data_IF_598101434321
#
_entry.id   IF_598101434321
#
_cell.length_a   1.000
_cell.length_b   1.000
_cell.length_c   1.000
_cell.angle_alpha   90.00
_cell.angle_beta   90.00
_cell.angle_gamma   90.00
#
_symmetry.space_group_name_H-M   'P 1'
#
loop_
_entity.id
_entity.type
_entity.pdbx_description
1 polymer ?
#
# COMPACT_ATOMS: atom_id res chain seq x y z
N UNK A 1 -20.97 -7.96 -6.37
CA UNK A 1 -20.57 -6.47 -6.90
C UNK A 1 -21.13 -5.75 -5.66
N UNK A 2 -21.76 -5.27 -5.33
CA UNK A 2 -22.67 -4.04 -4.62
C UNK A 2 -22.28 -4.46 -3.27
N UNK A 3 -22.45 -6.02 -2.56
CA UNK A 3 -22.03 -6.09 -1.48
C UNK A 3 -20.40 -5.94 -0.77
N UNK A 4 -20.20 -6.29 -1.77
CA UNK A 4 -18.28 -6.05 -1.53
C UNK A 4 -17.75 -4.13 -1.13
N UNK A 5 -18.32 -3.41 -2.13
CA UNK A 5 -18.42 -2.14 -1.68
C UNK A 5 -18.87 -1.48 -0.52
N UNK A 6 -20.36 -1.97 -0.04
CA UNK A 6 -20.92 -1.78 1.10
C UNK A 6 -19.90 -2.45 2.53
N UNK A 7 -19.65 -3.57 2.02
CA UNK A 7 -18.37 -4.00 3.33
C UNK A 7 -17.19 -3.32 3.40
N UNK A 8 -16.34 -2.73 2.39
CA UNK A 8 -15.32 -1.82 2.40
C UNK A 8 -16.04 -0.16 2.92
N UNK A 9 -17.07 0.59 2.51
CA UNK A 9 -17.37 1.03 2.50
C UNK A 9 -17.62 1.81 4.32
N UNK A 10 -17.86 0.22 4.55
CA UNK A 10 -19.06 0.57 6.21
C UNK A 10 -17.47 0.45 6.84
N UNK A 11 -15.92 -0.96 6.57
CA UNK A 11 -14.90 -0.83 7.38
C UNK A 11 -14.70 0.95 7.14
N UNK A 12 -14.09 1.52 6.08
CA UNK A 12 -13.49 2.92 5.90
C UNK A 12 -13.37 3.93 7.13
N UNK A 13 -15.04 3.52 7.31
CA UNK A 13 -15.90 4.75 8.56
C UNK A 13 -15.43 4.13 9.57
N UNK A 14 -15.05 2.68 10.13
CA UNK A 14 -14.44 2.55 11.71
C UNK A 14 -13.19 2.57 11.43
N UNK A 15 -12.47 2.16 10.81
CA UNK A 15 -10.96 2.71 10.05
C UNK A 15 -10.43 4.20 10.59
N UNK A 16 -11.63 5.12 9.68
CA UNK A 16 -11.26 6.20 9.86
C UNK A 16 -11.26 6.65 11.47
N UNK A 17 -12.29 6.31 12.29
CA UNK A 17 -12.44 6.39 13.83
C UNK A 17 -11.46 5.52 14.74
N UNK A 18 -10.71 5.29 13.98
CA UNK A 18 -9.46 3.96 15.05
C UNK A 18 -8.18 4.82 14.01
N UNK A 19 -7.12 5.50 14.94
CA UNK A 19 -5.86 5.57 14.81
C UNK A 19 -4.73 5.27 14.60
N UNK A 20 -4.94 4.27 13.34
CA UNK A 20 -3.91 3.12 12.91
C UNK A 20 -2.85 4.04 11.65
N UNK A 21 -2.68 4.90 12.16
CA UNK A 21 -1.87 5.92 11.04
C UNK A 21 -0.69 5.15 10.24
N UNK A 22 -0.12 4.38 11.22
CA UNK A 22 0.56 2.95 10.94
C UNK A 22 0.22 2.03 10.08
N UNK A 23 -0.90 1.65 10.12
CA UNK A 23 -1.44 0.44 9.10
C UNK A 23 -1.63 1.38 7.93
N UNK A 24 -2.32 2.28 7.90
CA UNK A 24 -1.98 3.47 7.26
C UNK A 24 -1.48 3.71 6.03
N UNK A 25 0.01 3.91 6.72
CA UNK A 25 0.87 3.88 5.92
C UNK A 25 1.95 2.71 5.32
N UNK A 26 1.86 1.63 5.84
CA UNK A 26 2.01 0.30 5.33
C UNK A 26 0.83 -0.27 4.15
N UNK A 27 0.08 0.36 4.36
CA UNK A 27 -1.67 0.20 3.13
C UNK A 27 -0.68 0.97 1.74
N UNK A 28 -0.91 2.45 2.51
CA UNK A 28 0.00 3.05 1.01
C UNK A 28 1.16 2.57 0.66
N UNK A 29 2.15 2.09 0.99
CA UNK A 29 3.25 1.90 0.59
C UNK A 29 2.67 0.37 -0.52
N UNK A 30 2.15 -0.64 -0.02
CA UNK A 30 1.29 -1.58 -0.69
C UNK A 30 0.81 -1.69 -2.03
N UNK A 31 -0.34 -0.19 -1.49
CA UNK A 31 -0.88 0.22 -3.15
C UNK A 31 -0.14 0.84 -3.67
N UNK A 32 0.97 1.32 -3.76
CA UNK A 32 1.62 1.53 -4.71
C UNK A 32 2.51 0.60 -5.37
N UNK A 33 2.21 -0.24 -5.19
CA UNK A 33 2.75 -1.71 -5.50
C UNK A 33 1.90 -2.34 -6.31
N UNK A 34 0.40 -2.60 -6.08
CA UNK A 34 -0.23 -3.16 -6.77
C UNK A 34 -1.56 -2.52 -7.58
N UNK A 35 -1.29 -0.90 -7.64
CA UNK A 35 -2.50 0.31 -8.10
C UNK A 35 -1.54 0.31 -9.62
N UNK A 36 -0.33 -0.28 -10.19
CA UNK A 36 -0.06 0.26 -11.69
C UNK A 36 -0.74 -0.17 -12.10
N UNK A 37 -1.40 -1.55 -12.16
CA UNK A 37 -2.71 -2.20 -12.97
C UNK A 37 -3.98 -1.78 -12.71
N UNK A 38 -4.91 -1.98 -13.34
CA UNK A 38 -6.28 -0.93 -12.75
C UNK A 38 -6.99 -1.54 -11.78
N UNK A 39 -6.52 -3.33 -11.76
CA UNK A 39 -7.20 -4.03 -10.89
C UNK A 39 -6.10 -5.02 -10.08
N UNK A 40 -6.24 -5.32 -8.79
CA UNK A 40 -5.28 -6.11 -7.98
C UNK A 40 -5.21 -7.52 -9.11
N UNK A 41 -4.46 -8.10 -10.02
CA UNK A 41 -4.30 -9.43 -9.98
C UNK A 41 -4.12 -10.29 -9.12
N UNK A 42 -4.12 -11.75 -9.12
CA UNK A 42 -4.31 -12.83 -8.68
C UNK A 42 -2.88 -13.28 -7.89
N UNK A 43 -1.75 -12.62 -8.51
CA UNK A 43 -0.81 -12.76 -8.11
C UNK A 43 -0.48 -11.98 -7.31
N UNK A 44 -0.92 -10.60 -7.22
CA UNK A 44 -0.41 -10.05 -6.06
C UNK A 44 -1.23 -9.91 -5.18
N UNK A 45 -2.52 -10.44 -5.18
CA UNK A 45 -3.67 -10.84 -4.06
C UNK A 45 -3.25 -11.50 -3.09
N UNK A 46 -2.06 -12.55 -3.48
CA UNK A 46 -1.75 -13.91 -2.95
C UNK A 46 -0.20 -13.25 -2.75
N UNK A 47 0.14 -12.46 -3.26
CA UNK A 47 1.45 -11.81 -2.47
C UNK A 47 0.82 -11.11 -1.06
N UNK A 48 0.11 -10.05 -1.67
CA UNK A 48 -0.33 -9.25 -0.39
C UNK A 48 -0.65 -9.52 0.73
N UNK A 49 -1.27 -10.91 0.63
CA UNK A 49 -1.80 -11.62 2.19
C UNK A 49 -0.52 -12.21 2.71
N UNK A 50 0.54 -12.89 2.02
CA UNK A 50 1.89 -13.49 2.12
C UNK A 50 2.61 -12.39 3.10
N UNK A 51 2.64 -10.98 2.36
CA UNK A 51 3.27 -9.73 3.11
C UNK A 51 2.39 -9.03 4.66
N UNK A 52 1.24 -9.17 4.42
CA UNK A 52 0.27 -9.05 5.46
C UNK A 52 0.33 -9.66 6.66
N UNK A 53 0.66 -11.15 6.29
CA UNK A 53 0.84 -11.96 7.85
C UNK A 53 2.19 -12.29 8.10
N UNK A 54 3.47 -11.68 7.16
CA UNK A 54 4.88 -11.30 7.49
C UNK A 54 4.86 -10.25 8.06
N UNK A 55 4.35 -9.18 7.86
CA UNK A 55 3.94 -7.85 8.96
C UNK A 55 3.17 -7.82 10.21
N UNK A 56 2.32 -8.57 10.43
CA UNK A 56 1.43 -8.57 11.48
C UNK A 56 1.71 -10.40 11.96
N UNK A 57 2.81 -11.29 12.22
CA UNK A 57 2.86 -12.75 12.32
C UNK A 57 1.91 -13.41 13.70
N UNK A 58 1.67 -12.06 14.71
CA UNK A 58 0.95 -12.38 15.87
C UNK A 58 -0.57 -12.32 15.76
N UNK A 59 -0.85 -11.37 14.67
CA UNK A 59 -2.32 -10.35 14.81
C UNK A 59 -2.86 -10.52 13.16
N UNK A 60 -3.59 -11.51 12.88
CA UNK A 60 -4.16 -12.07 11.71
C UNK A 60 -5.40 -10.88 11.70
N UNK A 61 -6.04 -10.26 12.78
CA UNK A 61 -7.37 -9.55 12.50
C UNK A 61 -6.41 -7.97 12.29
N UNK A 62 -5.40 -7.98 12.49
CA UNK A 62 -4.37 -6.67 11.82
C UNK A 62 -4.25 -7.04 10.53
N UNK A 63 -3.36 -8.17 10.63
CA UNK A 63 -3.06 -8.40 8.88
C UNK A 63 -4.11 -8.36 7.88
N UNK A 64 -5.55 -8.65 8.30
CA UNK A 64 -6.89 -8.97 7.82
C UNK A 64 -7.28 -7.04 6.91
N UNK A 65 -7.06 -6.56 8.47
CA UNK A 65 -7.53 -5.29 8.17
C UNK A 65 -6.53 -4.15 7.19
N UNK A 66 -5.20 -4.59 7.18
CA UNK A 66 -4.26 -4.12 5.84
C UNK A 66 -4.49 -4.53 4.87
N UNK A 67 -5.07 -5.85 4.58
CA UNK A 67 -5.63 -6.19 3.45
C UNK A 67 -6.72 -5.64 2.78
N UNK A 68 -7.46 -5.57 3.64
CA UNK A 68 -8.51 -4.93 3.65
C UNK A 68 -8.92 -3.57 3.00
N UNK A 69 -7.56 -2.35 3.46
CA UNK A 69 -7.04 -0.89 3.79
C UNK A 69 -6.29 -0.70 2.26
N UNK A 70 -5.70 -1.60 1.69
CA UNK A 70 -5.02 -1.58 0.60
C UNK A 70 -6.10 -2.00 -0.66
N UNK A 71 -7.13 -2.98 -0.25
CA UNK A 71 -8.20 -3.05 -1.17
C UNK A 71 -9.09 -1.46 -1.52
N UNK A 72 -9.56 -1.08 -0.39
CA UNK A 72 -9.91 0.30 -0.37
C UNK A 72 -9.55 1.50 -1.04
N UNK A 73 -7.59 1.38 -0.88
CA UNK A 73 -7.48 2.43 -1.62
C UNK A 73 -6.88 2.20 -3.39
N UNK A 74 -6.54 0.76 -3.16
CA UNK A 74 -6.71 0.51 -4.86
C UNK A 74 -8.26 1.03 -5.49
N UNK A 75 -9.61 0.61 -4.70
CA UNK A 75 -10.89 0.70 -5.64
C UNK A 75 -10.92 2.90 -5.13
N UNK A 76 -10.60 3.07 -4.77
CA UNK A 76 -10.62 4.79 -4.90
C UNK A 76 -9.58 5.42 -5.87
N UNK A 77 -8.54 4.34 -6.03
CA UNK A 77 -8.01 5.45 -7.52
C UNK A 77 -8.15 4.75 -8.75
N UNK A 78 -8.75 3.70 -8.93
CA UNK A 78 -9.56 3.41 -9.83
C UNK A 78 -10.91 3.85 -10.20
N UNK A 79 -11.65 4.48 -8.94
CA UNK A 79 -13.28 5.11 -9.42
C UNK A 79 -12.05 6.22 -9.40
N UNK A 80 -11.14 7.06 -9.16
CA UNK A 80 -11.03 8.65 -8.43
C UNK A 80 -11.94 9.32 -8.09
N UNK A 81 -12.22 8.33 -6.84
CA UNK A 81 -12.62 9.16 -6.15
C UNK A 81 -11.83 9.30 -4.51
N UNK A 82 -11.33 10.48 -4.67
CA UNK A 82 -11.13 11.65 -3.43
C UNK A 82 -9.18 10.80 -3.21
N UNK A 83 -9.16 9.62 -3.92
CA UNK A 83 -7.58 9.32 -4.33
C UNK A 83 -6.97 8.89 -5.55
N UNK A 84 -6.22 9.57 -6.13
CA UNK A 84 -6.06 9.03 -7.44
C UNK A 84 -4.10 8.55 -6.80
N UNK A 85 -3.34 7.91 -7.94
CA UNK A 85 -1.67 7.40 -7.51
C UNK A 85 -1.16 8.19 -7.36
N UNK A 86 -1.35 9.66 -8.40
CA UNK A 86 0.13 11.16 -8.00
C UNK A 86 -0.39 11.92 -6.29
N UNK A 87 -1.99 11.65 -5.78
CA UNK A 87 -1.53 11.95 -4.76
C UNK A 87 -1.43 10.86 -3.54
N UNK A 88 -1.48 9.29 -3.81
CA UNK A 88 -0.74 8.46 -2.73
C UNK A 88 0.72 8.87 -2.86
N UNK A 89 1.27 9.18 -3.92
CA UNK A 89 3.12 9.10 -3.78
C UNK A 89 2.82 10.41 -2.73
N UNK A 90 2.56 11.74 -2.81
CA UNK A 90 2.39 12.89 -2.24
C UNK A 90 2.14 12.24 -0.75
N UNK A 91 1.37 11.82 -0.65
CA UNK A 91 0.76 11.29 0.81
C UNK A 91 1.74 10.49 1.53
N UNK A 92 2.43 8.97 0.99
CA UNK A 92 3.92 8.71 1.36
C UNK A 92 4.55 9.68 1.89
N UNK A 93 5.12 10.35 0.76
CA UNK A 93 6.51 11.67 0.70
C UNK A 93 6.10 12.37 2.46
N UNK A 94 4.81 12.48 2.36
CA UNK A 94 4.88 13.98 3.41
C UNK A 94 4.58 12.94 4.63
N UNK A 95 3.82 11.67 4.58
CA UNK A 95 4.13 11.15 5.88
C UNK A 95 5.02 10.17 6.57
N UNK A 96 5.69 10.45 5.51
CA UNK A 96 7.56 9.75 6.17
C UNK A 96 7.98 11.07 6.22
N UNK A 97 8.30 12.37 5.84
CA UNK A 97 9.13 13.15 6.13
C UNK A 97 8.10 13.49 7.81
N UNK A 98 6.97 13.61 7.91
CA UNK A 98 5.89 13.97 8.98
C UNK A 98 6.41 13.01 9.82
N UNK A 99 5.98 12.14 9.98
CA UNK A 99 6.52 10.74 11.30
C UNK A 99 7.82 10.19 11.17
N UNK A 100 9.01 10.50 11.40
CA UNK A 100 10.39 9.73 11.43
C UNK A 100 10.25 8.44 11.16
N UNK A 101 9.38 7.73 12.48
CA UNK A 101 9.71 6.48 12.11
C UNK A 101 8.80 5.03 11.19
N UNK A 102 8.47 6.18 9.94
CA UNK A 102 8.11 5.13 9.32
C UNK A 102 8.62 5.35 7.92
N UNK A 103 10.03 6.01 7.60
CA UNK A 103 11.14 5.30 7.01
C UNK A 103 11.13 3.60 7.24
N UNK A 104 11.34 3.77 8.41
CA UNK A 104 11.40 1.92 9.05
C UNK A 104 10.48 1.08 8.47
N UNK A 105 9.17 1.20 7.94
CA UNK A 105 8.30 0.90 7.49
C UNK A 105 8.61 0.98 5.91
N UNK A 106 9.33 1.48 5.11
CA UNK A 106 9.62 1.45 4.27
C UNK A 106 10.10 -0.20 3.59
N UNK A 107 10.20 -1.36 3.73
CA UNK A 107 10.93 -2.05 3.87
C UNK A 107 11.02 -2.34 2.45
N UNK A 108 12.01 -2.17 1.51
CA UNK A 108 12.54 -2.51 -0.24
C UNK A 108 12.54 -3.61 -0.34
N UNK A 109 13.20 -4.63 0.49
CA UNK A 109 13.33 -5.83 -0.30
C UNK A 109 11.48 -6.51 -0.15
N UNK A 110 10.42 -6.54 0.47
CA UNK A 110 9.55 -6.84 0.85
C UNK A 110 8.76 -6.27 0.06
N UNK A 111 8.77 -4.94 -0.54
CA UNK A 111 8.01 -4.29 -2.09
C UNK A 111 8.72 -5.11 -2.97
N UNK A 112 10.30 -5.01 -3.39
CA UNK A 112 10.10 -5.47 -4.97
C UNK A 112 10.20 -6.76 -4.98
N UNK A 113 9.44 -7.78 -3.74
CA UNK A 113 9.07 -8.95 -4.61
C UNK A 113 7.63 -8.86 -5.39
N UNK A 114 6.76 -7.87 -5.33
CA UNK A 114 5.56 -7.45 -6.19
C UNK A 114 6.07 -7.37 -7.77
N UNK A 115 7.74 -7.21 -8.40
CA UNK A 115 8.07 -7.54 -9.73
C UNK A 115 7.62 -8.43 -9.85
N UNK A 116 7.68 -9.70 -9.02
CA UNK A 116 7.17 -10.89 -9.72
C UNK A 116 5.76 -11.44 -10.03
N UNK A 117 5.09 -10.28 -9.79
CA UNK A 117 3.74 -10.50 -10.72
C UNK A 117 3.53 -9.52 -11.61
N UNK A 118 4.60 -8.43 -12.25
CA UNK A 118 4.36 -8.00 -13.14
C UNK A 118 5.06 -8.68 -14.77
N UNK A 119 4.61 -8.81 -15.46
CA UNK A 119 5.08 -9.58 -17.23
C UNK A 119 5.30 -8.45 -17.81
N UNK A 120 4.63 -7.53 -18.21
CA UNK A 120 5.09 -6.41 -19.07
C UNK A 120 6.39 -5.66 -18.46
N UNK A 121 7.05 -5.68 -19.25
CA UNK A 121 8.26 -4.43 -19.12
C UNK A 121 8.19 -2.77 -19.26
N UNK A 122 7.16 -2.36 -19.28
CA UNK A 122 6.31 -0.81 -18.97
C UNK A 122 6.84 -1.33 -17.97
N UNK A 123 5.66 -2.03 -17.25
CA UNK A 123 5.20 -1.46 -16.25
C UNK A 123 6.34 -2.20 -15.05
N UNK A 124 7.08 -3.46 -15.47
CA UNK A 124 8.54 -2.97 -14.41
C UNK A 124 8.98 -2.22 -14.52
N UNK A 125 9.07 -1.46 -15.22
CA UNK A 125 10.17 -0.07 -15.46
C UNK A 125 9.58 1.15 -14.58
N UNK A 126 7.75 1.06 -14.21
CA UNK A 126 7.02 1.66 -13.74
C UNK A 126 7.25 1.32 -12.34
N UNK A 127 7.06 0.41 -12.23
CA UNK A 127 7.41 -0.82 -11.03
C UNK A 127 8.77 -0.12 -9.88
N UNK A 128 9.93 -0.17 -10.76
CA UNK A 128 11.15 0.16 -10.53
C UNK A 128 11.48 1.71 -9.79
N UNK A 129 10.68 2.59 -10.49
CA UNK A 129 11.17 3.93 -10.67
C UNK A 129 9.91 4.31 -8.95
N UNK A 130 8.99 3.29 -8.79
CA UNK A 130 8.43 3.59 -7.45
C UNK A 130 9.11 3.15 -6.44
N UNK A 131 9.99 1.98 -6.75
CA UNK A 131 11.07 1.25 -5.87
C UNK A 131 12.10 2.62 -5.54
N UNK A 132 12.59 2.35 -6.39
CA UNK A 132 13.47 3.93 -6.52
C UNK A 132 13.35 4.79 -5.83
N UNK A 133 11.95 5.25 -5.88
CA UNK A 133 11.48 6.73 -4.84
C UNK A 133 11.24 6.20 -3.77
N UNK A 134 10.87 5.40 -3.76
CA UNK A 134 10.55 4.86 -2.12
C UNK A 134 11.99 4.90 -1.13
N UNK A 135 12.98 4.04 -2.03
CA UNK A 135 14.64 3.58 -1.04
C UNK A 135 15.13 5.08 -1.16
N UNK A 136 14.63 5.92 -2.09
CA UNK A 136 15.03 7.57 -1.63
C UNK A 136 14.82 8.34 -0.53
N UNK A 137 13.38 7.75 -0.80
CA UNK A 137 12.17 8.77 0.50
C UNK A 137 13.27 8.21 2.03
N UNK A 138 13.72 7.06 1.94
CA UNK A 138 13.78 5.72 3.00
C UNK A 138 15.03 6.44 3.84
N UNK A 139 15.93 6.42 2.80
CA UNK A 139 17.20 7.48 2.82
C UNK A 139 17.31 8.31 3.54
N UNK A 140 16.99 9.19 2.61
CA UNK A 140 16.65 11.05 3.42
C UNK A 140 16.28 11.15 4.66
N UNK A 141 15.37 10.38 4.72
CA UNK A 141 14.49 10.44 6.66
C UNK A 141 15.36 9.62 7.11
N UNK A 142 16.24 8.43 6.79
CA UNK A 142 16.98 7.60 7.95
C UNK A 142 17.93 8.14 8.85
N UNK A 143 18.51 9.38 8.68
CA UNK A 143 19.32 10.35 9.10
C UNK A 143 18.99 11.46 9.61
N UNK A 144 17.93 11.76 9.88
CA UNK A 144 17.20 12.56 10.89
C UNK A 144 16.49 12.99 12.00
#
# INVERSE_FOLDING_TARGET
MKNIKRKLIKMFREFLVYHNKSLEFRAKLLTLMVASDNDINPCEDKLLRIIANEIYSNNSDRANLLIDTVYEYAIKIKTNNGLNFEHLIMLVEKETKTVKRFEKKIDIELLNRFSECIDDEDDKIFNKRIIEFLENLKKEYRDT
#
